data_IF_412447336949
#
_entry.id   IF_412447336949
#
_cell.length_a   1.000
_cell.length_b   1.000
_cell.length_c   1.000
_cell.angle_alpha   90.00
_cell.angle_beta   90.00
_cell.angle_gamma   90.00
#
_symmetry.space_group_name_H-M   'P 1'
#
loop_
_entity.id
_entity.type
_entity.pdbx_description
1 polymer ?
#
# COMPACT_ATOMS: atom_id res chain seq x y z
N UNK A 1 36.62 -29.88 28.26
CA UNK A 1 36.26 -30.42 26.89
C UNK A 1 34.85 -29.34 26.71
N UNK A 2 35.28 -28.10 26.06
CA UNK A 2 34.03 -27.37 26.30
C UNK A 2 33.25 -27.64 25.07
N UNK A 3 31.96 -28.15 24.89
CA UNK A 3 30.91 -28.13 23.43
C UNK A 3 30.58 -27.03 22.93
N UNK A 4 31.08 -26.09 22.27
CA UNK A 4 30.52 -24.71 21.58
C UNK A 4 29.12 -24.57 21.13
N UNK A 5 28.48 -23.82 22.02
CA UNK A 5 27.17 -22.64 21.82
C UNK A 5 26.97 -22.34 20.47
N UNK A 6 27.25 -22.93 19.21
CA UNK A 6 26.29 -22.58 17.83
C UNK A 6 25.22 -22.53 17.33
N UNK A 7 24.21 -22.75 18.66
CA UNK A 7 23.07 -22.53 17.73
C UNK A 7 21.90 -21.51 18.40
N UNK A 8 22.16 -20.72 19.59
CA UNK A 8 22.12 -19.37 20.30
C UNK A 8 22.04 -18.57 19.50
N UNK A 9 22.91 -18.13 18.59
CA UNK A 9 23.41 -16.95 17.35
C UNK A 9 21.95 -16.84 16.60
N UNK A 10 21.60 -18.10 15.59
CA UNK A 10 20.29 -17.63 14.55
C UNK A 10 19.34 -17.69 14.98
N UNK A 11 18.98 -17.86 15.66
CA UNK A 11 17.62 -17.89 16.53
C UNK A 11 17.27 -15.92 16.86
N UNK A 12 18.50 -15.62 17.37
CA UNK A 12 18.69 -13.89 17.89
C UNK A 12 18.40 -13.34 16.61
N UNK A 13 19.02 -13.45 15.66
CA UNK A 13 19.66 -12.58 14.70
C UNK A 13 18.14 -12.41 13.89
N UNK A 14 17.20 -13.65 13.95
CA UNK A 14 15.69 -13.39 13.31
C UNK A 14 14.54 -12.39 14.27
N UNK A 15 14.95 -12.83 15.86
CA UNK A 15 14.35 -11.95 16.82
C UNK A 15 14.67 -10.61 16.57
N UNK A 16 15.63 -10.13 16.34
CA UNK A 16 16.26 -8.74 16.20
C UNK A 16 15.61 -7.87 14.79
N UNK A 17 15.56 -8.82 13.65
CA UNK A 17 15.25 -8.74 12.18
C UNK A 17 13.68 -8.27 12.43
N UNK A 18 12.73 -9.45 13.34
CA UNK A 18 11.41 -9.18 13.30
C UNK A 18 10.87 -7.96 14.27
N UNK A 19 11.59 -7.60 15.19
CA UNK A 19 11.74 -6.85 16.56
C UNK A 19 11.69 -5.13 15.49
N UNK A 20 12.99 -5.30 14.59
CA UNK A 20 13.43 -4.01 13.62
C UNK A 20 12.42 -3.80 12.51
N UNK A 21 11.60 -4.85 11.89
CA UNK A 21 10.78 -4.53 11.46
C UNK A 21 9.37 -4.27 12.01
N UNK A 22 9.12 -4.67 13.52
CA UNK A 22 7.95 -4.11 13.99
C UNK A 22 8.06 -3.18 14.34
N UNK A 23 9.23 -1.96 14.74
CA UNK A 23 9.11 -0.89 15.07
C UNK A 23 9.05 0.08 13.87
N UNK A 24 9.47 -0.26 12.70
CA UNK A 24 9.57 0.04 11.66
C UNK A 24 7.88 0.68 10.83
N UNK A 25 7.21 -0.69 11.56
CA UNK A 25 5.67 -0.39 11.19
C UNK A 25 5.34 0.51 12.21
N UNK A 26 5.49 0.37 13.45
CA UNK A 26 5.04 0.69 14.69
C UNK A 26 5.07 2.68 14.22
N UNK A 27 7.10 3.00 13.70
CA UNK A 27 6.83 4.35 13.16
C UNK A 27 6.37 5.14 12.30
N UNK A 28 5.69 3.91 11.00
CA UNK A 28 4.52 4.03 9.80
C UNK A 28 3.47 4.58 10.58
N UNK A 29 3.31 3.42 11.63
CA UNK A 29 1.85 4.06 12.02
C UNK A 29 1.36 5.48 12.90
N UNK A 30 3.07 5.33 14.12
CA UNK A 30 3.04 6.74 14.50
C UNK A 30 3.18 7.70 14.10
N UNK A 31 3.21 8.23 12.49
CA UNK A 31 3.33 8.95 11.64
C UNK A 31 1.99 9.08 11.16
N UNK A 32 1.35 8.61 11.69
CA UNK A 32 -0.23 8.77 11.72
C UNK A 32 -0.71 8.38 10.27
N UNK A 33 -0.22 7.81 9.27
CA UNK A 33 -0.16 7.27 8.01
C UNK A 33 -1.22 6.18 8.44
N UNK A 34 -2.05 5.90 8.81
CA UNK A 34 -3.10 4.13 8.66
C UNK A 34 -2.79 3.50 7.51
N UNK A 35 -3.01 2.51 7.35
CA UNK A 35 -2.88 1.72 6.39
C UNK A 35 -4.23 2.32 5.17
N UNK A 36 -5.45 2.40 5.86
CA UNK A 36 -6.71 3.24 5.28
C UNK A 36 -6.21 4.38 4.66
N UNK A 37 -6.05 5.50 5.22
CA UNK A 37 -5.31 6.51 4.57
C UNK A 37 -4.77 6.45 3.72
N UNK A 38 -3.30 5.08 3.67
CA UNK A 38 -2.48 4.70 2.54
C UNK A 38 -3.36 4.50 1.64
N UNK A 39 -4.26 3.37 1.76
CA UNK A 39 -5.44 3.27 0.32
C UNK A 39 -6.13 4.06 -0.28
N UNK A 40 -6.57 4.72 0.83
CA UNK A 40 -7.04 6.37 0.44
C UNK A 40 -6.18 7.06 -0.77
N UNK A 41 -5.36 7.50 -0.40
CA UNK A 41 -4.42 8.17 -1.42
C UNK A 41 -4.00 7.22 -2.61
N UNK A 42 -3.81 6.11 -2.48
CA UNK A 42 -3.42 5.32 -3.87
C UNK A 42 -4.39 5.72 -4.36
N UNK A 43 -5.45 5.01 -4.11
CA UNK A 43 -7.04 5.11 -4.65
C UNK A 43 -6.82 6.37 -5.35
N UNK A 44 -6.81 8.00 -4.88
CA UNK A 44 -6.84 8.99 -5.61
C UNK A 44 -5.84 9.30 -6.54
N UNK A 45 -4.54 8.35 -6.46
CA UNK A 45 -3.72 8.71 -7.45
C UNK A 45 -3.79 7.93 -8.24
N UNK A 46 -4.65 6.93 -8.46
CA UNK A 46 -5.15 5.51 -9.59
C UNK A 46 -5.90 7.00 -10.00
N UNK A 47 -7.15 7.43 -9.65
CA UNK A 47 -7.79 8.36 -10.30
C UNK A 47 -7.39 9.50 -11.01
N UNK A 48 -6.01 9.80 -10.39
CA UNK A 48 -4.91 11.03 -11.75
C UNK A 48 -5.03 10.42 -12.72
N UNK A 49 -4.39 8.81 -12.36
CA UNK A 49 -3.85 7.81 -13.73
C UNK A 49 -5.11 8.02 -14.79
N UNK A 50 -6.44 7.71 -14.23
CA UNK A 50 -7.12 7.19 -15.21
C UNK A 50 -7.92 8.53 -15.99
N UNK A 51 -7.40 10.14 -15.31
CA UNK A 51 -7.79 11.26 -15.58
C UNK A 51 -8.92 11.46 -15.19
N UNK A 52 -9.47 10.59 -14.12
CA UNK A 52 -10.52 11.21 -13.27
C UNK A 52 -10.57 13.04 -12.64
N UNK A 53 -11.48 14.01 -12.77
CA UNK A 53 -11.19 15.10 -12.35
C UNK A 53 -11.30 15.16 -11.24
N UNK A 54 -10.75 16.42 -10.33
CA UNK A 54 -11.09 16.47 -8.92
C UNK A 54 -12.17 16.92 -8.49
N UNK A 55 -13.48 17.31 -9.29
CA UNK A 55 -14.74 17.57 -8.79
C UNK A 55 -15.35 16.65 -9.07
N UNK A 56 -15.33 15.62 -9.43
CA UNK A 56 -15.78 14.18 -9.57
C UNK A 56 -16.59 13.16 -8.36
N UNK A 57 -17.54 13.01 -8.41
CA UNK A 57 -17.98 12.56 -7.56
C UNK A 57 -17.76 10.90 -7.03
N UNK A 58 -16.81 10.04 -7.83
CA UNK A 58 -15.69 9.21 -7.63
C UNK A 58 -15.01 9.29 -6.92
N UNK A 59 -13.97 10.76 -6.14
CA UNK A 59 -13.50 11.19 -5.78
C UNK A 59 -13.83 11.37 -3.68
N UNK A 60 -15.07 11.20 -3.76
CA UNK A 60 -15.84 11.51 -2.83
C UNK A 60 -16.27 9.81 -1.89
N UNK A 61 -16.20 9.13 -3.08
CA UNK A 61 -16.53 7.95 -2.23
C UNK A 61 -15.95 6.77 -1.58
N UNK A 62 -16.02 6.01 -0.89
CA UNK A 62 -15.00 5.20 -0.15
C UNK A 62 -14.46 4.30 -1.06
N UNK A 63 -12.98 4.47 -0.25
CA UNK A 63 -11.82 3.77 -0.81
C UNK A 63 -12.17 2.09 -1.04
N UNK A 64 -12.62 1.77 -2.27
CA UNK A 64 -12.47 0.24 -2.84
C UNK A 64 -11.07 -0.87 -1.71
N UNK A 65 -11.29 -1.73 -1.58
CA UNK A 65 -11.30 -2.83 -0.51
C UNK A 65 -9.93 -2.99 -1.25
N UNK A 66 -9.62 -3.30 -2.83
CA UNK A 66 -8.67 -3.79 -3.45
C UNK A 66 -9.11 -2.50 -4.81
N UNK A 67 -7.85 -2.17 -5.42
CA UNK A 67 -7.48 -1.27 -6.31
C UNK A 67 -6.84 -1.66 -7.50
N UNK A 68 -6.97 -3.27 -7.48
CA UNK A 68 -5.95 -4.13 -8.47
C UNK A 68 -7.51 -4.97 -8.90
N UNK A 69 -8.98 -4.97 -8.60
CA UNK A 69 -10.01 -5.38 -9.15
C UNK A 69 -10.38 -4.96 -10.56
N UNK A 70 -10.45 -6.35 -11.31
CA UNK A 70 -10.72 -5.47 -12.98
C UNK A 70 -12.08 -5.14 -12.66
N UNK A 71 -13.38 -5.05 -12.15
CA UNK A 71 -14.08 -4.58 -12.17
C UNK A 71 -14.43 -3.23 -11.86
N UNK A 72 -13.54 -2.45 -10.73
CA UNK A 72 -13.02 -1.05 -10.62
C UNK A 72 -12.48 -0.61 -11.73
N UNK A 73 -11.81 -0.82 -12.43
CA UNK A 73 -11.29 -0.93 -14.41
C UNK A 73 -12.44 -0.42 -14.86
N UNK A 74 -13.14 -1.62 -15.34
CA UNK A 74 -13.93 -1.70 -15.75
C UNK A 74 -15.16 -0.50 -15.87
N UNK A 75 -15.78 -0.41 -14.59
CA UNK A 75 -16.33 1.03 -14.16
C UNK A 75 -15.96 2.31 -14.42
N UNK A 76 -14.35 2.18 -14.58
CA UNK A 76 -13.83 3.66 -14.96
C UNK A 76 -13.82 3.47 -16.40
N UNK A 77 -13.19 2.92 -17.22
CA UNK A 77 -14.01 2.59 -18.70
C UNK A 77 -15.55 2.90 -19.11
N UNK A 78 -16.24 2.41 -18.25
CA UNK A 78 -17.84 2.58 -18.84
C UNK A 78 -18.16 4.21 -18.26
N UNK A 79 -17.03 4.83 -17.16
CA UNK A 79 -17.61 6.43 -17.05
C UNK A 79 -16.80 7.10 -17.52
N UNK A 80 -16.07 6.82 -19.14
CA UNK A 80 -15.14 6.98 -20.05
C UNK A 80 -14.12 7.45 -19.87
N UNK A 81 -13.46 7.03 -18.88
CA UNK A 81 -12.23 6.95 -18.21
C UNK A 81 -11.12 6.30 -18.55
N UNK A 82 -9.65 6.72 -19.32
CA UNK A 82 -9.04 6.10 -20.00
C UNK A 82 -7.67 6.59 -19.29
N UNK A 83 -6.80 5.48 -18.87
CA UNK A 83 -5.37 5.59 -18.66
C UNK A 83 -4.60 6.68 -19.38
N UNK A 84 -4.27 7.02 -18.92
CA UNK A 84 -2.98 8.19 -19.25
C UNK A 84 -1.79 7.15 -19.82
N UNK A 85 -1.98 7.76 -21.15
CA UNK A 85 -0.85 6.44 -21.86
C UNK A 85 0.17 7.10 -21.72
N UNK A 86 0.91 6.29 -20.83
CA UNK A 86 2.79 6.59 -20.90
C UNK A 86 3.50 6.42 -22.26
N UNK A 87 2.85 7.74 -23.36
CA UNK A 87 3.72 7.68 -24.67
C UNK A 87 4.95 8.86 -24.06
N UNK A 88 6.41 8.96 -23.94
CA UNK A 88 7.51 9.75 -24.93
C UNK A 88 8.34 9.11 -24.71
#
# INVERSE_FOLDING_TARGET
MTIDNKQATHSKLDKQQMRELQSQLDDIQDSGVTPEFLRYVLFQKMLDVYQVPKDHALRGDSTPERLDDPALINHLHQLGFAKRSAYH
#
